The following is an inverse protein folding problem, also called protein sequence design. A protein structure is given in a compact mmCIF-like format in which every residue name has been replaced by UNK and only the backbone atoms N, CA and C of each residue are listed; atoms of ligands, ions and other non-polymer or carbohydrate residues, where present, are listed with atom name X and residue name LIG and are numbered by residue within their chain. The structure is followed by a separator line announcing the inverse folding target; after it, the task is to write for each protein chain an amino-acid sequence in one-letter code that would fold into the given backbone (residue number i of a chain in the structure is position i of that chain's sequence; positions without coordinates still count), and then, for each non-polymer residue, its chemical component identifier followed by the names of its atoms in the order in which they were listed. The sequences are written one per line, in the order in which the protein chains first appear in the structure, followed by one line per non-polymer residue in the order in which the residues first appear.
data_IF_802751345822
#
_entry.id   IF_802751345822
#
_cell.length_a   1.000
_cell.length_b   1.000
_cell.length_c   1.000
_cell.angle_alpha   90.00
_cell.angle_beta   90.00
_cell.angle_gamma   90.00
#
_symmetry.space_group_name_H-M   'P 1'
#
loop_
_entity.id
_entity.type
_entity.pdbx_description
1 polymer ?
#
# COMPACT_ATOMS: atom_id res chain seq x y z
N UNK A 1 -3.87 -2.10 72.88
CA UNK A 1 -3.14 -3.22 71.78
C UNK A 1 -4.45 -2.95 70.43
N UNK A 2 -5.12 -1.83 70.82
CA UNK A 2 -6.24 -1.72 70.18
C UNK A 2 -5.71 -0.43 69.02
N UNK A 3 -5.00 0.66 69.73
CA UNK A 3 -4.86 1.69 68.99
C UNK A 3 -3.45 1.19 67.91
N UNK A 4 -2.87 0.65 67.94
CA UNK A 4 -1.27 0.02 67.21
C UNK A 4 -1.98 -0.75 65.89
N UNK A 5 -3.27 -1.37 65.78
CA UNK A 5 -4.00 -1.61 64.87
C UNK A 5 -4.15 -0.79 63.78
N UNK A 6 -5.35 0.22 64.09
CA UNK A 6 -5.15 1.52 63.66
C UNK A 6 -4.30 2.30 62.81
N UNK A 7 -3.21 2.53 63.46
CA UNK A 7 -1.99 3.18 62.70
C UNK A 7 -1.43 2.28 61.72
N UNK A 8 -1.31 1.36 61.20
CA UNK A 8 -0.94 0.25 60.19
C UNK A 8 -2.32 0.17 59.54
N UNK A 9 -3.44 0.18 59.32
CA UNK A 9 -4.57 -0.25 58.28
C UNK A 9 -4.28 1.06 57.57
N UNK A 10 -4.18 2.57 57.95
CA UNK A 10 -4.32 3.88 57.65
C UNK A 10 -2.83 3.87 56.42
N UNK A 11 -2.03 3.12 57.09
CA UNK A 11 -0.72 3.37 56.13
C UNK A 11 -0.59 2.69 54.99
N UNK A 12 -1.26 1.57 54.83
CA UNK A 12 -1.30 0.81 53.66
C UNK A 12 -2.35 1.39 52.51
N UNK A 13 -3.07 2.11 52.78
CA UNK A 13 -3.99 2.77 51.69
C UNK A 13 -3.30 4.22 50.92
N UNK A 14 -2.01 4.53 51.26
CA UNK A 14 -1.48 5.16 50.72
C UNK A 14 -0.36 4.66 49.66
N UNK A 15 -0.28 3.46 49.08
CA UNK A 15 0.81 3.08 48.76
C UNK A 15 -0.06 1.92 47.43
N UNK A 16 -1.06 2.20 47.10
CA UNK A 16 -2.58 2.17 46.27
C UNK A 16 -2.33 2.73 44.51
N UNK A 17 -2.13 4.13 44.95
CA UNK A 17 -1.69 4.97 44.01
C UNK A 17 -0.26 4.64 42.65
N UNK A 18 -0.87 3.19 42.21
CA UNK A 18 0.11 3.38 40.97
C UNK A 18 -0.01 4.37 39.98
N UNK A 19 0.56 5.31 39.94
CA UNK A 19 0.61 6.56 39.19
C UNK A 19 0.58 5.50 37.69
N UNK A 20 -0.42 5.00 36.89
CA UNK A 20 -0.40 4.71 35.63
C UNK A 20 -0.47 5.90 35.38
N UNK A 21 0.95 6.36 34.44
CA UNK A 21 0.78 7.29 33.15
C UNK A 21 -0.15 7.24 32.28
N UNK A 22 -0.92 7.78 32.19
CA UNK A 22 -1.47 8.19 30.89
C UNK A 22 -0.37 8.85 29.75
N UNK A 23 -0.88 7.91 29.03
CA UNK A 23 -0.42 7.39 28.20
C UNK A 23 -0.76 8.64 27.18
N UNK A 24 -0.64 9.87 26.56
CA UNK A 24 -0.93 10.69 25.68
C UNK A 24 -1.74 9.95 24.68
N UNK A 25 -2.86 10.12 24.06
CA UNK A 25 -2.72 10.05 22.48
C UNK A 25 -1.86 9.86 21.86
N UNK A 26 -0.43 9.13 21.12
CA UNK A 26 0.01 9.25 20.58
C UNK A 26 -0.39 9.38 18.70
N UNK A 27 -0.68 10.62 18.23
CA UNK A 27 -1.13 10.48 17.28
C UNK A 27 -0.06 9.88 16.13
N UNK A 28 -0.45 8.58 15.16
CA UNK A 28 0.38 7.71 14.67
C UNK A 28 1.09 8.04 13.47
N UNK A 29 1.35 9.57 13.18
CA UNK A 29 1.79 10.81 12.41
C UNK A 29 2.78 11.15 13.10
N UNK A 30 3.09 11.12 14.17
CA UNK A 30 4.76 11.45 15.10
C UNK A 30 5.83 11.03 15.86
N UNK A 31 5.66 9.53 15.67
CA UNK A 31 6.63 8.38 15.60
C UNK A 31 7.06 7.84 14.20
N UNK A 32 8.50 8.30 14.69
CA UNK A 32 9.71 7.37 13.29
C UNK A 32 8.95 5.99 12.73
N UNK A 33 8.86 6.05 11.41
CA UNK A 33 8.40 4.03 11.25
C UNK A 33 9.29 3.10 12.25
N UNK A 34 10.32 3.02 12.41
CA UNK A 34 10.52 1.96 12.68
C UNK A 34 10.51 1.71 14.58
N UNK A 35 9.96 2.96 15.06
CA UNK A 35 9.50 1.90 16.54
C UNK A 35 8.00 1.98 16.72
N UNK A 36 7.19 1.82 15.20
CA UNK A 36 6.00 1.67 15.68
C UNK A 36 5.44 -0.01 15.93
N UNK A 37 4.88 -0.08 16.83
CA UNK A 37 4.01 -1.96 17.13
C UNK A 37 3.54 -2.11 15.84
N UNK A 38 4.37 -3.45 15.64
CA UNK A 38 3.77 -4.30 14.35
C UNK A 38 2.56 -4.82 14.82
N UNK A 39 1.67 -4.93 14.57
CA UNK A 39 -0.04 -5.82 15.02
C UNK A 39 0.48 -7.24 14.50
N UNK A 40 0.93 -7.65 15.08
CA UNK A 40 0.80 -9.35 14.53
C UNK A 40 -0.25 -9.73 14.18
N UNK A 41 -0.83 -10.38 13.39
CA UNK A 41 -2.42 -11.08 13.12
C UNK A 41 -1.57 -12.67 12.86
N UNK A 42 -2.78 -13.32 13.39
CA UNK A 42 -2.62 -14.98 12.73
C UNK A 42 -3.57 -15.15 11.69
N UNK A 43 -2.58 -15.89 10.88
CA UNK A 43 -2.93 -16.62 9.56
C UNK A 43 -4.41 -16.60 9.00
N UNK A 44 -4.51 -16.15 7.26
CA UNK A 44 -4.61 -17.55 6.46
C UNK A 44 -6.14 -17.71 6.90
N UNK A 45 -7.29 -16.82 5.89
CA UNK A 45 -8.18 -17.74 5.12
C UNK A 45 -8.72 -16.65 4.44
N UNK A 46 -8.03 -16.35 3.09
CA UNK A 46 -8.53 -15.77 1.64
C UNK A 46 -9.09 -16.81 1.11
N UNK A 47 -10.81 -16.39 1.20
CA UNK A 47 -11.78 -16.83 0.37
C UNK A 47 -11.54 -15.83 -0.94
N UNK A 48 -11.54 -16.30 -1.72
CA UNK A 48 -11.20 -16.43 -3.17
C UNK A 48 -12.20 -14.89 -3.66
N UNK A 49 -11.72 -14.08 -3.60
CA UNK A 49 -12.01 -12.76 -5.14
C UNK A 49 -10.64 -13.16 -5.88
N UNK A 50 -10.39 -13.80 -6.87
CA UNK A 50 -9.50 -14.17 -8.51
C UNK A 50 -8.78 -12.72 -8.05
N UNK A 51 -8.07 -12.59 -7.14
CA UNK A 51 -7.07 -10.85 -7.42
C UNK A 51 -5.77 -11.82 -6.77
N UNK A 52 -4.43 -11.93 -7.26
CA UNK A 52 -3.53 -12.24 -6.95
C UNK A 52 -3.52 -10.94 -6.08
N UNK A 53 -3.19 -10.95 -4.39
CA UNK A 53 -2.72 -10.48 -2.96
C UNK A 53 -3.96 -9.78 -2.64
N UNK A 54 -5.05 -10.44 -2.82
CA UNK A 54 -6.49 -10.30 -2.25
C UNK A 54 -6.49 -8.27 -2.00
N UNK A 55 -7.87 -7.82 -1.37
CA UNK A 55 -7.86 -6.46 -0.99
C UNK A 55 -6.75 -5.91 -0.58
N UNK A 56 -6.49 -4.54 -1.22
CA UNK A 56 -5.94 -3.11 0.17
C UNK A 56 -6.34 -2.85 1.12
N UNK A 57 -7.80 -2.69 1.45
CA UNK A 57 -8.38 -2.68 2.88
C UNK A 57 -9.27 -3.36 3.16
N UNK A 58 -9.47 -3.99 4.42
CA UNK A 58 -10.88 -4.92 4.69
C UNK A 58 -11.16 -4.56 5.94
N UNK A 59 -12.64 -4.84 6.12
CA UNK A 59 -13.09 -4.66 7.17
C UNK A 59 -12.56 -5.39 8.53
N UNK A 60 -12.10 -4.60 9.78
CA UNK A 60 -11.78 -5.51 10.80
C UNK A 60 -13.10 -6.26 11.25
N UNK A 61 -14.53 -5.84 11.23
CA UNK A 61 -15.32 -6.88 11.79
C UNK A 61 -16.04 -7.62 10.32
N UNK A 62 -14.70 -7.70 9.22
CA UNK A 62 -15.14 -8.98 8.59
C UNK A 62 -16.75 -8.75 7.88
N UNK A 63 -17.25 -7.88 7.86
CA UNK A 63 -18.40 -7.97 6.88
C UNK A 63 -18.24 -8.52 5.47
N UNK A 64 -19.40 -9.06 4.80
CA UNK A 64 -19.34 -9.12 3.59
C UNK A 64 -19.55 -7.96 2.65
N UNK A 65 -18.95 -7.69 1.30
CA UNK A 65 -18.35 -6.67 0.70
C UNK A 65 -17.75 -5.46 1.33
N UNK A 66 -16.99 -5.74 2.58
CA UNK A 66 -16.07 -5.19 3.89
C UNK A 66 -14.84 -4.72 2.91
N UNK A 67 -14.38 -4.93 1.60
CA UNK A 67 -13.29 -4.58 1.13
C UNK A 67 -13.29 -2.95 0.28
N UNK A 68 -11.87 -3.01 0.25
CA UNK A 68 -11.54 -1.50 -0.93
C UNK A 68 -10.25 -1.28 -1.30
N UNK A 69 -10.04 -1.07 -2.83
CA UNK A 69 -9.05 -0.49 -3.25
C UNK A 69 -8.06 1.16 -3.09
N UNK A 70 -9.57 1.22 -2.14
CA UNK A 70 -8.96 3.40 -1.59
C UNK A 70 -8.97 3.27 -0.34
N UNK A 71 -7.79 4.56 0.31
CA UNK A 71 -7.66 4.65 0.78
C UNK A 71 -8.69 5.36 1.64
N UNK A 72 -9.19 5.28 3.47
CA UNK A 72 -10.06 5.68 3.77
C UNK A 72 -11.27 5.46 3.67
N UNK A 73 -12.01 4.21 2.93
CA UNK A 73 -12.94 3.80 2.07
C UNK A 73 -13.71 3.44 3.81
N UNK A 74 -15.12 3.31 4.14
CA UNK A 74 -15.95 3.33 5.34
C UNK A 74 -16.26 2.03 4.68
N UNK A 75 -16.55 0.72 5.69
CA UNK A 75 -17.43 -0.46 5.26
C UNK A 75 -19.10 -0.19 4.69
N UNK A 76 -19.07 -0.87 3.73
CA UNK A 76 -20.60 0.06 3.63
C UNK A 76 -21.51 -1.04 4.52
N UNK A 77 -21.22 -1.57 5.30
CA UNK A 77 -21.90 -2.52 6.04
C UNK A 77 -22.19 -2.09 7.66
N UNK A 78 -20.89 -2.14 8.25
CA UNK A 78 -20.70 -1.76 9.52
C UNK A 78 -20.29 -0.01 9.92
N UNK A 79 -20.24 0.74 8.72
CA UNK A 79 -19.77 1.94 8.28
C UNK A 79 -18.34 2.37 9.05
N UNK A 80 -17.77 1.07 9.79
CA UNK A 80 -15.99 1.08 10.18
C UNK A 80 -15.36 1.23 9.06
N UNK A 81 -14.00 2.34 8.97
CA UNK A 81 -13.17 2.36 8.28
C UNK A 81 -12.43 1.25 7.99
N UNK A 82 -12.36 0.85 6.73
CA UNK A 82 -11.21 -0.19 6.47
C UNK A 82 -9.95 -0.25 7.08
N UNK A 83 -9.27 -1.10 7.32
CA UNK A 83 -8.12 -1.10 7.90
C UNK A 83 -7.47 -1.76 6.68
N UNK A 84 -6.01 -1.57 6.72
CA UNK A 84 -4.63 -1.97 5.65
C UNK A 84 -4.75 -3.22 5.79
N UNK A 85 -4.72 -3.53 4.45
CA UNK A 85 -4.26 -5.48 4.42
C UNK A 85 -2.72 -5.21 4.01
N UNK A 86 -1.60 -6.12 5.45
CA UNK A 86 -0.28 -5.75 5.19
C UNK A 86 0.01 -7.05 4.25
N UNK A 87 -0.88 -8.34 4.42
CA UNK A 87 -0.31 -8.87 3.12
C UNK A 87 -0.34 -8.92 1.92
N UNK A 88 -1.16 -7.91 1.38
CA UNK A 88 -1.20 -7.65 -0.18
C UNK A 88 0.45 -6.93 -0.25
N UNK A 89 1.22 -6.42 0.19
CA UNK A 89 2.32 -6.04 -0.18
C UNK A 89 3.38 -7.34 -0.21
N UNK A 90 3.49 -8.34 0.47
CA UNK A 90 3.82 -9.79 0.84
C UNK A 90 3.35 -10.77 0.22
N UNK A 91 2.85 -10.67 -0.61
CA UNK A 91 1.93 -12.05 -1.45
C UNK A 91 2.86 -11.93 -2.94
N UNK A 92 4.49 -12.31 -3.13
CA UNK A 92 5.29 -12.63 -3.80
C UNK A 92 4.50 -13.78 -4.56
N UNK A 93 4.17 -13.82 -5.86
CA UNK A 93 3.32 -14.43 -6.58
C UNK A 93 4.27 -15.78 -7.09
N UNK A 94 3.32 -16.85 -5.97
CA UNK A 94 4.09 -18.18 -5.99
C UNK A 94 2.96 -19.14 -6.77
N UNK A 95 3.16 -18.99 -8.27
CA UNK A 95 2.66 -20.04 -9.19
C UNK A 95 0.84 -20.44 -9.23
N UNK A 96 0.94 -20.46 -10.38
CA UNK A 96 -0.45 -20.80 -11.03
C UNK A 96 0.43 -21.45 -12.58
N UNK A 97 0.71 -22.96 -12.12
CA UNK A 97 1.08 -23.79 -13.27
C UNK A 97 0.08 -23.98 -14.03
N UNK A 98 -0.64 -22.97 -14.64
CA UNK A 98 -1.68 -23.12 -15.72
C UNK A 98 -0.76 -22.37 -17.01
N UNK A 99 -0.68 -22.83 -18.13
CA UNK A 99 -0.51 -22.01 -19.00
C UNK A 99 -1.00 -20.63 -19.13
N UNK A 100 -0.35 -19.95 -18.71
CA UNK A 100 -0.24 -18.30 -18.48
C UNK A 100 -0.20 -18.06 -20.24
N UNK A 101 -1.47 -17.99 -21.05
CA UNK A 101 -1.59 -17.24 -22.37
C UNK A 101 -0.55 -15.56 -21.93
N UNK A 102 0.87 -15.81 -21.87
CA UNK A 102 0.64 -14.25 -21.67
C UNK A 102 0.30 -13.51 -22.91
N UNK A 103 -0.55 -12.43 -23.25
CA UNK A 103 -0.49 -11.87 -24.38
C UNK A 103 0.81 -11.36 -24.59
N UNK A 104 1.55 -11.59 -25.73
CA UNK A 104 2.81 -11.36 -26.41
C UNK A 104 2.41 -9.90 -26.33
N UNK A 105 3.00 -9.14 -25.25
CA UNK A 105 3.28 -7.58 -25.23
C UNK A 105 3.57 -7.47 -27.23
N UNK A 106 2.83 -6.45 -28.06
CA UNK A 106 3.07 -6.30 -29.44
C UNK A 106 4.28 -5.96 -28.97
N UNK A 107 5.53 -6.69 -30.27
CA UNK A 107 6.78 -6.17 -30.81
C UNK A 107 6.51 -4.75 -30.70
N UNK A 108 6.69 -3.80 -29.96
CA UNK A 108 7.07 -2.42 -30.10
C UNK A 108 7.81 -2.75 -31.33
N UNK A 109 7.21 -2.14 -32.29
CA UNK A 109 7.54 -2.03 -33.95
C UNK A 109 8.39 -1.04 -33.07
N UNK A 110 10.36 -1.76 -33.65
CA UNK A 110 11.29 -0.91 -33.80
C UNK A 110 11.14 0.35 -34.81
N UNK A 111 11.25 1.75 -34.62
CA UNK A 111 10.80 2.64 -35.61
C UNK A 111 9.67 3.52 -35.24
N UNK A 112 9.11 4.42 -36.55
CA UNK A 112 8.34 5.15 -36.50
C UNK A 112 6.97 4.05 -37.12
N UNK A 113 5.74 4.52 -36.31
CA UNK A 113 4.39 3.93 -37.40
C UNK A 113 4.45 4.49 -38.76
N UNK A 114 3.21 3.69 -39.51
CA UNK A 114 3.22 3.34 -40.16
C UNK A 114 2.93 4.75 -41.63
N UNK A 115 2.80 5.99 -40.43
CA UNK A 115 2.77 7.19 -40.93
C UNK A 115 3.57 7.76 -40.94
N UNK A 116 4.64 7.50 -40.03
CA UNK A 116 6.04 8.10 -39.84
C UNK A 116 6.49 9.06 -38.36
N UNK A 117 5.44 8.60 -37.23
CA UNK A 117 5.47 8.99 -36.05
C UNK A 117 6.58 8.23 -35.63
N UNK A 118 7.28 8.37 -34.21
CA UNK A 118 8.12 7.53 -33.17
C UNK A 118 7.13 7.66 -32.25
N UNK A 119 7.60 6.71 -30.91
CA UNK A 119 6.38 6.47 -29.81
C UNK A 119 7.18 7.46 -29.10
N UNK A 120 8.94 7.88 -29.42
CA UNK A 120 9.23 8.94 -28.22
C UNK A 120 9.43 10.26 -29.38
N UNK A 121 9.51 11.32 -29.22
CA UNK A 121 10.11 12.68 -30.08
C UNK A 121 10.82 13.80 -29.43
N UNK A 122 11.87 13.87 -29.89
CA UNK A 122 12.61 14.74 -29.09
C UNK A 122 11.88 16.47 -28.94
N UNK A 123 12.02 16.82 -27.77
CA UNK A 123 11.47 18.27 -27.06
C UNK A 123 12.00 19.50 -27.91
N UNK A 124 13.35 19.39 -28.38
CA UNK A 124 14.12 20.38 -29.36
C UNK A 124 13.67 20.18 -30.84
N UNK A 125 12.77 19.47 -31.34
CA UNK A 125 12.21 19.12 -32.94
C UNK A 125 13.04 18.92 -33.54
N UNK A 126 14.23 17.75 -32.80
CA UNK A 126 15.09 17.43 -33.65
C UNK A 126 14.50 15.76 -35.18
N UNK A 127 14.83 15.79 -35.81
CA UNK A 127 14.50 14.87 -36.90
C UNK A 127 14.32 13.61 -35.92
N UNK A 128 13.70 12.22 -36.29
CA UNK A 128 13.43 10.96 -35.78
C UNK A 128 13.35 11.00 -34.26
N UNK A 129 13.11 10.00 -33.68
CA UNK A 129 12.34 9.69 -32.28
C UNK A 129 13.17 8.36 -32.09
N UNK A 130 12.97 7.43 -30.66
CA UNK A 130 12.97 6.35 -30.03
C UNK A 130 12.07 5.43 -29.92
N UNK A 131 12.04 4.59 -29.52
CA UNK A 131 11.11 3.28 -29.39
C UNK A 131 11.02 3.43 -27.72
N UNK A 132 11.71 3.90 -27.23
CA UNK A 132 11.83 3.70 -25.45
C UNK A 132 12.02 5.34 -25.13
N UNK A 133 11.77 5.50 -23.86
CA UNK A 133 12.10 7.07 -23.25
C UNK A 133 13.71 6.57 -23.11
N UNK A 134 14.80 8.04 -23.03
CA UNK A 134 15.32 8.48 -23.34
C UNK A 134 16.39 9.85 -23.86
N UNK A 135 16.96 9.93 -24.58
CA UNK A 135 18.14 10.90 -24.92
C UNK A 135 18.40 10.72 -26.29
N UNK A 136 17.43 12.25 -27.19
CA UNK A 136 17.67 12.23 -28.65
C UNK A 136 19.45 11.95 -29.27
N UNK A 137 19.38 11.40 -30.41
CA UNK A 137 20.59 10.59 -30.70
C UNK A 137 21.53 12.14 -31.30
N UNK A 138 20.29 13.05 -31.74
CA UNK A 138 20.72 14.17 -32.62
C UNK A 138 21.22 15.37 -31.58
N UNK A 139 20.84 15.89 -30.40
CA UNK A 139 21.24 16.89 -29.65
C UNK A 139 21.30 16.49 -28.57
N UNK A 140 20.98 15.26 -27.82
CA UNK A 140 21.05 14.91 -26.73
C UNK A 140 19.64 15.35 -25.55
N UNK A 141 19.01 16.11 -26.02
CA UNK A 141 17.62 15.91 -25.31
C UNK A 141 17.11 15.38 -24.93
N UNK A 142 15.37 15.07 -24.16
CA UNK A 142 14.81 14.39 -23.71
C UNK A 142 14.23 14.04 -24.92
N UNK A 143 13.57 12.55 -24.64
CA UNK A 143 12.44 12.33 -25.61
C UNK A 143 11.61 12.22 -24.98
N UNK A 144 10.41 12.89 -25.37
CA UNK A 144 8.98 12.76 -24.87
C UNK A 144 8.06 11.77 -25.65
N UNK A 145 7.01 11.35 -24.90
CA UNK A 145 6.02 10.38 -25.63
C UNK A 145 4.95 11.20 -26.55
N UNK A 146 4.86 10.59 -27.42
CA UNK A 146 4.27 11.06 -28.95
C UNK A 146 2.85 10.36 -28.64
N UNK A 147 1.65 10.95 -28.37
CA UNK A 147 0.53 10.48 -28.26
C UNK A 147 0.16 9.68 -29.70
N UNK A 148 0.22 10.76 -30.31
CA UNK A 148 0.30 10.30 -31.92
C UNK A 148 0.67 9.11 -32.76
N UNK A 149 1.39 8.89 -31.89
CA UNK A 149 1.94 6.86 -32.13
C UNK A 149 1.20 6.20 -32.42
N UNK A 150 0.13 6.20 -31.01
CA UNK A 150 -1.43 5.22 -31.16
C UNK A 150 -2.41 5.11 -31.66
N UNK A 151 -2.77 6.57 -32.56
CA UNK A 151 -3.59 7.08 -33.33
C UNK A 151 -3.81 6.33 -34.86
#
# INVERSE_FOLDING_TARGET
MKKLFTLFVLLCCFFSCKTEEKKAPVNPLTIPFSERPTPQLPNTNNNSVNIIGGAHYICPKKCEGGTSSVQGTACPVCKTPLAHNLAFHNSQNTTSNSPISTPIAPTTSSGPNASGQYHYTCTNGCAGGGDTTGKCNSCGGDLAHNAAYHQ
#
